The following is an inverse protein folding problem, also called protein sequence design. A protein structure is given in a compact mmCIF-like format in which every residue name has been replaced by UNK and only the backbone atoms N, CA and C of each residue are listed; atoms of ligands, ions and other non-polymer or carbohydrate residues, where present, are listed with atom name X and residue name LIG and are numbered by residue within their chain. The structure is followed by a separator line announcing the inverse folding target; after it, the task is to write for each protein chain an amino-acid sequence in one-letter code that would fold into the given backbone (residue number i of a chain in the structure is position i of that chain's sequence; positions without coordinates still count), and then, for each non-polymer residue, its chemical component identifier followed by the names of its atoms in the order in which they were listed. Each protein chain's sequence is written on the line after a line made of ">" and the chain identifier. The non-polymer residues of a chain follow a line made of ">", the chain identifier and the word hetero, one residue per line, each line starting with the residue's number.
data_IF_941128124325
#
_entry.id   IF_941128124325
#
_cell.length_a   1.000
_cell.length_b   1.000
_cell.length_c   1.000
_cell.angle_alpha   90.00
_cell.angle_beta   90.00
_cell.angle_gamma   90.00
#
_symmetry.space_group_name_H-M   'P 1'
#
loop_
_entity.id
_entity.type
_entity.pdbx_description
1 polymer ?
#
# COMPACT_ATOMS: atom_id res chain seq x y z
N UNK A 1 -58.91 2.18 -68.80
CA UNK A 1 -59.91 1.49 -68.90
C UNK A 1 -60.58 2.72 -70.26
N UNK A 2 -61.11 2.14 -71.46
CA UNK A 2 -61.35 2.84 -72.27
C UNK A 2 -63.26 3.68 -71.75
N UNK A 3 -63.46 4.65 -71.93
CA UNK A 3 -64.72 5.53 -71.45
C UNK A 3 -65.39 5.79 -73.29
N UNK A 4 -65.74 5.00 -74.02
CA UNK A 4 -66.48 5.57 -74.85
C UNK A 4 -67.77 6.55 -74.82
N UNK A 5 -68.44 7.88 -75.29
CA UNK A 5 -69.13 8.50 -75.40
C UNK A 5 -69.64 8.98 -76.92
N UNK A 6 -70.08 7.96 -77.22
CA UNK A 6 -70.27 8.42 -78.81
C UNK A 6 -71.77 9.29 -78.46
N UNK A 7 -72.16 10.30 -78.62
CA UNK A 7 -73.37 11.30 -78.67
C UNK A 7 -73.94 10.99 -80.33
N UNK A 8 -74.54 10.68 -80.54
CA UNK A 8 -75.35 11.00 -82.25
C UNK A 8 -75.46 12.35 -82.04
N UNK A 9 -75.19 12.67 -83.34
CA UNK A 9 -75.37 14.27 -83.75
C UNK A 9 -76.52 13.81 -85.06
N UNK A 10 -77.93 14.18 -84.46
CA UNK A 10 -79.00 14.13 -85.21
C UNK A 10 -79.14 14.59 -86.82
N UNK A 11 -79.43 14.77 -87.64
CA UNK A 11 -79.53 15.30 -88.87
C UNK A 11 -80.80 16.01 -88.85
N UNK A 12 -80.87 17.40 -88.92
CA UNK A 12 -81.42 18.25 -89.00
C UNK A 12 -81.88 18.81 -90.42
N UNK A 13 -82.55 17.92 -90.88
CA UNK A 13 -83.02 17.74 -92.37
C UNK A 13 -83.73 18.91 -92.20
N UNK A 14 -83.82 19.87 -93.21
CA UNK A 14 -84.76 21.38 -93.50
C UNK A 14 -85.03 21.56 -95.10
N UNK A 15 -84.83 20.68 -96.51
CA UNK A 15 -85.31 20.69 -97.47
C UNK A 15 -86.78 20.41 -97.06
N UNK A 16 -86.94 21.82 -97.16
CA UNK A 16 -88.74 22.17 -96.97
C UNK A 16 -89.24 22.72 -98.42
N UNK A 17 -88.78 22.31 -99.57
CA UNK A 17 -89.34 22.77 -100.68
C UNK A 17 -90.48 24.03 -100.72
N UNK A 18 -90.84 24.60 -101.09
CA UNK A 18 -92.02 24.89 -101.51
C UNK A 18 -92.36 25.26 -102.73
N UNK A 19 -93.77 24.57 -103.24
CA UNK A 19 -94.00 24.05 -104.78
C UNK A 19 -95.55 25.47 -104.32
N UNK A 20 -95.51 26.03 -106.31
CA UNK A 20 -96.13 26.88 -106.71
C UNK A 20 -97.26 26.92 -106.81
N UNK A 21 -98.32 27.93 -106.86
CA UNK A 21 -99.67 28.27 -107.49
C UNK A 21 -100.13 26.95 -107.86
N UNK A 22 -101.57 27.30 -107.19
CA UNK A 22 -103.19 26.67 -107.96
C UNK A 22 -104.39 27.69 -108.08
N UNK A 23 -105.11 27.53 -108.88
CA UNK A 23 -106.18 29.17 -109.40
C UNK A 23 -106.96 29.49 -108.69
N UNK A 24 -106.72 30.76 -108.83
CA UNK A 24 -107.59 31.68 -108.19
C UNK A 24 -109.33 31.90 -108.39
N UNK A 25 -109.93 31.71 -107.54
CA UNK A 25 -111.37 31.17 -107.44
C UNK A 25 -111.68 32.73 -107.38
N UNK A 26 -112.47 33.40 -108.13
CA UNK A 26 -113.03 34.97 -108.46
C UNK A 26 -114.14 34.96 -107.26
N UNK A 27 -114.87 35.13 -105.97
CA UNK A 27 -116.07 35.31 -105.54
C UNK A 27 -116.57 37.25 -105.42
N UNK A 28 -117.26 37.49 -105.07
CA UNK A 28 -117.83 38.93 -105.30
C UNK A 28 -116.68 39.47 -105.27
N UNK A 29 -116.60 40.93 -105.83
CA UNK A 29 -115.53 42.08 -105.71
C UNK A 29 -115.86 42.72 -104.77
N UNK A 30 -114.83 42.57 -104.09
CA UNK A 30 -115.45 43.51 -102.29
C UNK A 30 -115.44 45.37 -102.72
N UNK A 31 -115.89 46.05 -102.71
CA UNK A 31 -115.72 47.54 -103.29
C UNK A 31 -114.51 48.45 -103.18
N UNK A 32 -113.99 48.63 -104.16
CA UNK A 32 -112.51 48.96 -104.30
C UNK A 32 -111.88 49.58 -103.13
N UNK A 33 -112.48 50.81 -102.13
CA UNK A 33 -111.91 51.27 -100.99
C UNK A 33 -111.02 50.48 -99.90
N UNK A 34 -112.11 49.29 -99.94
CA UNK A 34 -112.07 48.27 -98.36
C UNK A 34 -110.61 47.27 -98.88
N UNK A 35 -110.81 46.80 -100.10
CA UNK A 35 -109.23 46.58 -100.57
C UNK A 35 -108.10 46.84 -101.05
N UNK A 36 -108.68 48.18 -100.86
CA UNK A 36 -106.87 49.28 -101.03
C UNK A 36 -106.47 49.05 -99.64
N UNK A 37 -107.00 49.31 -98.85
CA UNK A 37 -106.91 49.53 -97.34
C UNK A 37 -106.57 48.18 -96.61
N UNK A 38 -106.66 47.08 -96.98
CA UNK A 38 -106.82 45.70 -96.59
C UNK A 38 -104.95 45.35 -97.04
N UNK A 39 -105.24 46.14 -98.62
CA UNK A 39 -103.90 45.89 -99.09
C UNK A 39 -102.88 46.71 -97.95
N UNK A 40 -102.72 48.30 -97.88
CA UNK A 40 -102.57 49.01 -97.01
C UNK A 40 -102.06 48.18 -95.85
N UNK A 41 -102.87 47.67 -95.10
CA UNK A 41 -102.29 46.84 -94.00
C UNK A 41 -101.31 45.79 -94.26
N UNK A 42 -101.52 44.88 -95.14
CA UNK A 42 -100.98 44.11 -95.50
C UNK A 42 -99.40 44.55 -96.17
N UNK A 43 -99.09 45.43 -96.30
CA UNK A 43 -97.90 46.08 -96.71
C UNK A 43 -97.49 46.76 -95.58
N UNK A 44 -98.09 47.36 -94.59
CA UNK A 44 -97.48 47.66 -93.12
C UNK A 44 -97.14 46.41 -92.05
N UNK A 45 -97.60 45.36 -92.62
CA UNK A 45 -97.49 43.81 -91.49
C UNK A 45 -96.42 43.48 -92.86
N UNK A 46 -96.05 43.21 -93.77
CA UNK A 46 -95.18 42.82 -94.48
C UNK A 46 -93.43 43.53 -94.18
N UNK A 47 -94.09 45.20 -93.88
CA UNK A 47 -92.70 46.12 -93.28
C UNK A 47 -92.13 45.84 -92.20
N UNK A 48 -93.33 45.44 -91.51
CA UNK A 48 -93.19 45.02 -89.57
C UNK A 48 -92.43 43.69 -89.81
N UNK A 49 -92.71 42.56 -90.10
CA UNK A 49 -91.85 41.23 -90.62
C UNK A 49 -90.69 41.13 -90.97
N UNK A 50 -90.42 41.96 -92.26
CA UNK A 50 -89.34 42.29 -92.56
C UNK A 50 -88.37 42.92 -91.86
N UNK A 51 -88.69 44.08 -91.25
CA UNK A 51 -87.67 44.38 -89.87
C UNK A 51 -87.50 43.43 -88.43
N UNK A 52 -88.35 42.85 -88.60
CA UNK A 52 -88.13 41.90 -87.34
C UNK A 52 -87.33 40.48 -87.99
N UNK A 53 -87.68 40.35 -89.14
CA UNK A 53 -86.41 39.33 -89.83
C UNK A 53 -85.02 39.81 -90.04
N UNK A 54 -84.82 40.61 -89.88
CA UNK A 54 -83.78 41.89 -89.98
C UNK A 54 -82.71 41.62 -88.79
N UNK A 55 -83.57 42.06 -87.35
CA UNK A 55 -83.51 41.59 -86.20
C UNK A 55 -83.27 40.59 -85.95
N UNK A 56 -84.14 39.39 -86.02
CA UNK A 56 -83.56 37.80 -85.77
C UNK A 56 -82.43 38.11 -86.40
N UNK A 57 -82.13 38.07 -87.51
CA UNK A 57 -80.39 37.82 -88.46
C UNK A 57 -79.34 38.71 -87.13
N UNK A 58 -79.78 39.49 -87.29
CA UNK A 58 -79.10 40.53 -86.03
C UNK A 58 -78.69 39.48 -84.85
N UNK A 59 -79.02 39.05 -83.99
CA UNK A 59 -79.11 38.65 -83.26
C UNK A 59 -78.79 37.06 -83.06
N UNK A 60 -79.00 36.40 -84.28
CA UNK A 60 -78.22 35.23 -84.53
C UNK A 60 -76.98 35.38 -84.66
N UNK A 61 -76.79 36.14 -85.59
CA UNK A 61 -75.50 36.93 -85.57
C UNK A 61 -74.74 36.76 -84.30
N UNK A 62 -75.39 37.92 -83.51
CA UNK A 62 -74.37 38.42 -82.12
C UNK A 62 -74.57 36.91 -81.09
N UNK A 63 -75.63 36.00 -81.38
CA UNK A 63 -75.19 34.36 -80.69
C UNK A 63 -74.79 33.76 -81.18
N UNK A 64 -74.02 33.86 -82.62
CA UNK A 64 -73.07 33.16 -82.84
C UNK A 64 -71.87 33.68 -82.28
N UNK A 65 -71.48 34.72 -82.24
CA UNK A 65 -70.09 35.63 -81.96
C UNK A 65 -69.80 35.30 -80.61
N UNK A 66 -71.31 34.89 -79.34
CA UNK A 66 -70.92 34.96 -78.32
C UNK A 66 -70.66 33.29 -78.14
N UNK A 67 -71.05 32.15 -79.09
CA UNK A 67 -71.15 30.91 -79.03
C UNK A 67 -69.58 30.71 -79.53
N UNK A 68 -68.98 31.67 -80.51
CA UNK A 68 -67.60 31.66 -80.66
C UNK A 68 -66.51 31.87 -79.48
N UNK A 69 -67.16 33.02 -78.78
CA UNK A 69 -66.15 33.31 -77.57
C UNK A 69 -65.90 32.51 -76.47
N UNK A 70 -67.28 32.04 -76.03
CA UNK A 70 -67.46 30.89 -74.98
C UNK A 70 -66.63 29.70 -75.33
N UNK A 71 -66.57 29.18 -76.81
CA UNK A 71 -65.92 27.56 -77.16
C UNK A 71 -64.42 28.53 -76.74
N UNK A 72 -64.19 29.66 -77.21
CA UNK A 72 -62.39 30.04 -76.84
C UNK A 72 -61.82 30.02 -75.66
N UNK A 73 -62.81 30.10 -75.07
CA UNK A 73 -62.91 30.27 -73.53
C UNK A 73 -62.67 29.19 -72.62
N UNK A 74 -63.51 27.94 -72.98
CA UNK A 74 -63.80 26.58 -72.64
C UNK A 74 -62.38 26.09 -73.44
N UNK A 75 -61.73 25.99 -74.84
CA UNK A 75 -60.51 26.12 -74.92
C UNK A 75 -59.43 26.45 -73.97
N UNK A 76 -59.15 28.27 -73.40
CA UNK A 76 -58.25 28.42 -72.37
C UNK A 76 -58.27 27.86 -71.16
N UNK A 77 -59.51 27.39 -70.74
CA UNK A 77 -59.66 26.72 -69.44
C UNK A 77 -58.86 25.24 -69.80
N UNK A 78 -59.26 24.53 -70.91
CA UNK A 78 -58.99 23.29 -70.67
C UNK A 78 -57.51 23.31 -70.78
N UNK A 79 -56.78 24.01 -71.46
CA UNK A 79 -55.39 24.48 -71.27
C UNK A 79 -54.79 24.65 -69.70
N UNK A 80 -55.40 25.70 -69.05
CA UNK A 80 -54.87 26.05 -67.58
C UNK A 80 -55.67 24.74 -66.82
N UNK A 81 -56.47 23.89 -67.30
CA UNK A 81 -56.53 22.35 -66.35
C UNK A 81 -55.63 21.91 -66.84
N UNK A 82 -54.66 21.11 -67.87
CA UNK A 82 -53.94 20.69 -68.11
C UNK A 82 -52.35 20.71 -67.58
N UNK A 83 -52.42 22.04 -67.68
CA UNK A 83 -51.18 22.76 -67.35
C UNK A 83 -50.87 23.08 -65.56
N UNK A 84 -51.89 22.93 -64.72
CA UNK A 84 -52.25 22.64 -63.28
C UNK A 84 -52.05 21.54 -62.98
N UNK A 85 -52.56 20.52 -63.62
CA UNK A 85 -52.51 18.92 -63.78
C UNK A 85 -50.80 18.46 -64.07
N UNK A 86 -50.13 18.72 -65.13
CA UNK A 86 -49.05 19.02 -65.45
C UNK A 86 -48.09 19.61 -63.82
N UNK A 87 -48.40 20.74 -63.13
CA UNK A 87 -47.29 20.90 -62.43
C UNK A 87 -48.03 20.29 -61.30
N UNK A 88 -48.86 19.53 -60.86
CA UNK A 88 -49.31 19.02 -59.70
C UNK A 88 -48.63 17.24 -59.48
N UNK A 89 -48.81 17.06 -60.90
CA UNK A 89 -48.03 15.89 -61.17
C UNK A 89 -46.40 15.91 -60.78
N UNK A 90 -45.61 16.85 -61.51
CA UNK A 90 -44.33 17.17 -61.24
C UNK A 90 -43.77 17.48 -59.57
N UNK A 91 -45.05 18.34 -59.46
CA UNK A 91 -44.83 18.70 -57.87
C UNK A 91 -44.16 17.14 -56.88
N UNK A 92 -45.28 15.87 -57.22
CA UNK A 92 -45.91 15.31 -56.31
C UNK A 92 -44.48 14.00 -56.87
N UNK A 93 -44.10 14.36 -57.91
CA UNK A 93 -42.93 13.57 -57.99
C UNK A 93 -41.74 14.09 -57.92
N UNK A 94 -41.48 15.34 -57.02
CA UNK A 94 -40.49 15.60 -56.67
C UNK A 94 -40.27 15.60 -55.12
N UNK A 95 -41.74 15.41 -54.70
CA UNK A 95 -41.79 15.22 -52.91
C UNK A 95 -41.49 13.40 -52.93
N UNK A 96 -42.12 12.85 -53.92
CA UNK A 96 -41.60 11.58 -53.84
C UNK A 96 -39.99 11.34 -54.14
N UNK A 97 -39.32 12.06 -54.73
CA UNK A 97 -37.69 11.78 -54.69
C UNK A 97 -37.28 11.93 -53.57
N UNK A 98 -37.68 13.33 -52.94
CA UNK A 98 -36.88 14.12 -52.01
C UNK A 98 -37.54 13.15 -50.83
N UNK A 99 -38.68 12.32 -50.78
CA UNK A 99 -39.06 11.56 -49.69
C UNK A 99 -37.80 10.00 -49.99
N UNK A 100 -37.59 9.56 -50.84
CA UNK A 100 -36.75 8.37 -51.37
C UNK A 100 -34.95 8.99 -50.60
N UNK A 101 -34.71 10.00 -51.10
CA UNK A 101 -33.61 10.67 -50.99
C UNK A 101 -33.39 10.52 -49.20
N UNK A 102 -34.27 11.38 -48.85
CA UNK A 102 -34.41 11.22 -47.09
C UNK A 102 -34.34 9.68 -46.34
N UNK A 103 -34.84 9.29 -47.14
CA UNK A 103 -34.69 7.35 -46.82
C UNK A 103 -33.58 6.99 -46.86
N UNK A 104 -32.92 7.00 -48.02
CA UNK A 104 -31.46 6.56 -48.56
C UNK A 104 -30.79 7.20 -47.34
N UNK A 105 -30.45 8.58 -47.29
CA UNK A 105 -29.84 9.25 -46.11
C UNK A 105 -30.11 8.39 -44.42
N UNK A 106 -31.59 8.66 -43.96
CA UNK A 106 -31.84 7.53 -43.27
C UNK A 106 -30.99 6.15 -42.45
N UNK A 107 -31.13 5.53 -43.82
CA UNK A 107 -30.82 4.29 -43.83
C UNK A 107 -28.75 4.44 -43.53
N UNK A 108 -28.38 5.51 -44.64
CA UNK A 108 -27.01 5.79 -44.52
C UNK A 108 -26.37 6.30 -43.22
N UNK A 109 -27.41 6.75 -42.00
CA UNK A 109 -27.06 7.13 -41.01
C UNK A 109 -27.25 5.76 -39.86
N UNK A 110 -28.06 4.70 -40.29
CA UNK A 110 -28.14 3.62 -39.10
C UNK A 110 -26.81 2.74 -38.61
N UNK A 111 -25.92 2.56 -39.59
CA UNK A 111 -24.87 2.14 -39.37
C UNK A 111 -23.90 3.17 -37.81
N UNK A 112 -23.97 4.05 -38.76
CA UNK A 112 -23.05 5.10 -37.36
C UNK A 112 -23.86 4.96 -35.83
N UNK A 113 -25.09 4.96 -35.96
CA UNK A 113 -25.44 4.99 -34.71
C UNK A 113 -25.59 3.33 -33.87
N UNK A 114 -24.97 2.39 -34.83
CA UNK A 114 -24.77 1.18 -34.18
C UNK A 114 -23.33 1.12 -33.62
N UNK A 115 -22.21 1.89 -34.35
CA UNK A 115 -21.26 2.09 -34.23
C UNK A 115 -21.03 3.04 -32.84
N UNK A 116 -21.89 4.00 -32.97
CA UNK A 116 -21.98 4.70 -31.54
C UNK A 116 -22.20 4.05 -30.21
N UNK A 117 -23.53 3.10 -30.12
CA UNK A 117 -23.42 2.15 -29.34
C UNK A 117 -22.99 0.89 -28.84
N UNK A 118 -22.11 0.44 -29.94
CA UNK A 118 -20.81 -0.38 -30.05
C UNK A 118 -19.75 0.46 -29.05
N UNK A 119 -19.05 1.87 -29.06
CA UNK A 119 -18.59 2.47 -28.71
C UNK A 119 -18.53 2.56 -27.40
N UNK A 120 -19.73 3.31 -27.33
CA UNK A 120 -20.22 3.33 -26.11
C UNK A 120 -20.20 1.89 -24.83
N UNK A 121 -20.17 0.51 -25.37
CA UNK A 121 -20.63 -0.71 -24.92
C UNK A 121 -18.94 -0.60 -24.59
N UNK A 122 -18.11 -0.52 -25.51
CA UNK A 122 -16.60 -0.51 -25.30
C UNK A 122 -15.99 0.58 -24.36
N UNK A 123 -16.12 1.82 -24.55
CA UNK A 123 -16.19 2.85 -23.23
C UNK A 123 -16.51 2.60 -21.54
N UNK A 124 -17.45 1.41 -21.47
CA UNK A 124 -17.94 1.39 -20.57
C UNK A 124 -17.13 0.14 -19.78
N UNK A 125 -16.70 -1.09 -20.85
CA UNK A 125 -15.77 -2.11 -20.66
C UNK A 125 -14.24 -1.69 -20.14
N UNK A 126 -13.67 -0.19 -21.02
CA UNK A 126 -12.76 0.12 -20.53
C UNK A 126 -12.71 1.05 -19.46
N UNK A 127 -13.99 1.31 -18.61
CA UNK A 127 -14.05 2.06 -17.52
C UNK A 127 -13.83 0.90 -16.58
N UNK A 128 -14.37 -0.08 -16.43
CA UNK A 128 -14.61 -1.18 -15.60
C UNK A 128 -13.25 -1.35 -15.07
N UNK A 129 -12.44 -2.04 -16.08
CA UNK A 129 -10.89 -2.20 -15.93
C UNK A 129 -9.86 -1.24 -15.41
N UNK A 130 -10.42 -0.03 -15.90
CA UNK A 130 -9.43 1.18 -15.09
C UNK A 130 -10.26 0.84 -13.39
N UNK A 131 -11.81 1.26 -13.28
CA UNK A 131 -11.83 1.04 -11.81
C UNK A 131 -10.90 -0.38 -11.58
N UNK A 132 -10.87 -1.35 -11.72
CA UNK A 132 -10.22 -2.66 -11.16
C UNK A 132 -8.97 -2.29 -10.88
N UNK A 133 -7.99 -1.89 -11.86
CA UNK A 133 -6.65 -1.39 -11.81
C UNK A 133 -6.06 -0.89 -10.95
N UNK A 134 -7.20 0.83 -10.94
CA UNK A 134 -7.33 1.59 -9.94
C UNK A 134 -7.40 0.76 -8.32
N UNK A 135 -7.98 -0.08 -8.21
CA UNK A 135 -8.27 -1.32 -7.00
C UNK A 135 -7.00 -1.56 -6.52
N UNK A 136 -6.48 -2.13 -7.47
CA UNK A 136 -4.96 -3.41 -7.87
C UNK A 136 -4.07 -2.10 -7.09
N UNK A 137 -4.15 -0.70 -7.96
CA UNK A 137 -2.84 0.23 -7.18
C UNK A 137 -2.50 0.65 -5.86
N UNK A 138 -4.36 0.79 -5.69
CA UNK A 138 -4.81 1.30 -4.31
C UNK A 138 -4.30 -0.40 -3.36
N UNK A 139 -4.24 -1.12 -3.13
CA UNK A 139 -3.79 -2.59 -2.74
C UNK A 139 -2.72 -2.26 -2.66
N UNK A 140 -1.83 -2.33 -3.78
CA UNK A 140 -0.32 -2.43 -3.66
C UNK A 140 0.26 -1.28 -3.09
N UNK A 141 -0.09 0.00 -3.12
CA UNK A 141 -0.02 1.33 -2.41
C UNK A 141 0.04 0.75 -0.55
N UNK A 142 -1.22 0.40 -0.47
CA UNK A 142 -1.31 -0.08 1.08
C UNK A 142 -0.27 -1.04 1.49
N UNK A 143 0.18 -2.07 0.36
CA UNK A 143 1.02 -2.79 0.93
C UNK A 143 2.29 -3.25 0.76
N UNK A 144 3.01 -1.30 0.48
CA UNK A 144 4.49 -1.28 -0.10
C UNK A 144 4.42 0.07 0.93
N UNK A 145 3.56 0.17 1.33
CA UNK A 145 3.68 1.28 2.76
C UNK A 145 3.56 0.46 4.07
N UNK A 146 2.75 -0.85 4.25
CA UNK A 146 2.95 -1.76 5.48
C UNK A 146 4.63 -2.02 5.64
N UNK A 147 4.95 -2.93 4.21
CA UNK A 147 6.28 -3.12 4.09
C UNK A 147 7.29 -2.27 4.30
N UNK A 148 7.46 -0.90 3.91
CA UNK A 148 7.83 0.24 4.51
C UNK A 148 8.01 0.44 6.01
N UNK A 149 7.16 0.37 6.83
CA UNK A 149 7.21 0.39 8.28
C UNK A 149 7.49 -0.98 8.99
N UNK A 150 7.43 -2.03 8.38
CA UNK A 150 8.09 -3.28 9.04
C UNK A 150 9.85 -3.31 8.66
N UNK A 151 9.97 -2.74 7.26
CA UNK A 151 11.52 -2.18 6.85
C UNK A 151 12.28 -1.16 8.61
N UNK A 152 11.23 -0.45 8.69
CA UNK A 152 11.77 0.63 9.83
C UNK A 152 11.78 0.08 10.56
N UNK A 153 11.56 -1.45 11.50
CA UNK A 153 11.41 -2.16 12.37
C UNK A 153 13.43 -2.94 12.27
N UNK A 154 13.88 -2.95 11.05
CA UNK A 154 14.85 -3.84 10.84
C UNK A 154 16.40 -2.75 11.73
N UNK A 155 16.67 -1.64 11.43
CA UNK A 155 17.40 -0.88 12.95
C UNK A 155 17.25 -1.38 14.39
N UNK A 156 15.91 -1.09 14.66
CA UNK A 156 15.50 -1.32 16.43
C UNK A 156 16.44 -3.25 16.26
N UNK A 157 16.07 -3.93 15.53
CA UNK A 157 16.77 -4.90 15.54
C UNK A 157 18.14 -5.23 15.50
N UNK A 158 18.65 -4.35 14.84
CA UNK A 158 20.14 -4.79 14.81
C UNK A 158 20.73 -3.71 16.04
N UNK A 159 20.15 -2.82 16.91
CA UNK A 159 20.46 -2.30 17.99
C UNK A 159 20.50 -3.11 19.15
N UNK A 160 19.20 -4.34 18.81
CA UNK A 160 19.13 -5.34 19.95
C UNK A 160 20.08 -6.07 19.82
N UNK A 161 20.39 -6.30 18.54
CA UNK A 161 21.65 -7.47 18.52
C UNK A 161 23.08 -7.36 19.06
N UNK A 162 23.21 -5.83 18.65
CA UNK A 162 24.46 -4.88 19.27
C UNK A 162 24.76 -4.81 20.91
N UNK A 163 23.76 -4.59 21.45
CA UNK A 163 22.95 -4.87 22.95
C UNK A 163 23.49 -6.12 23.19
N UNK A 164 23.14 -6.69 22.89
CA UNK A 164 23.35 -8.50 23.41
C UNK A 164 24.52 -9.26 23.25
N UNK A 165 25.22 -8.44 21.60
CA UNK A 165 26.59 -8.44 21.52
C UNK A 165 27.51 -7.97 22.58
N UNK A 166 27.28 -7.17 23.36
CA UNK A 166 28.01 -5.93 24.15
C UNK A 166 27.40 -6.80 25.68
N UNK A 167 26.47 -7.39 26.47
CA UNK A 167 26.08 -7.96 27.39
C UNK A 167 27.14 -9.49 27.57
N UNK A 168 27.17 -10.21 26.08
CA UNK A 168 27.57 -11.22 26.03
C UNK A 168 29.28 -10.87 26.30
N UNK A 169 29.83 -10.12 25.44
CA UNK A 169 31.49 -9.46 25.78
C UNK A 169 31.88 -9.17 27.28
N UNK A 170 31.03 -8.50 27.90
CA UNK A 170 31.15 -8.40 29.41
C UNK A 170 30.79 -9.47 29.86
N UNK A 171 29.99 -10.79 29.88
CA UNK A 171 29.57 -11.63 30.67
C UNK A 171 30.43 -12.65 30.49
N UNK A 172 31.63 -12.42 29.33
CA UNK A 172 33.29 -13.35 28.74
C UNK A 172 34.40 -12.67 29.72
N UNK A 173 34.46 -11.50 29.59
CA UNK A 173 35.12 -11.13 30.35
C UNK A 173 35.27 -11.04 32.04
N UNK A 174 33.66 -10.91 32.41
CA UNK A 174 33.72 -11.54 33.96
C UNK A 174 34.23 -12.68 34.72
N UNK A 175 33.76 -13.52 33.72
CA UNK A 175 34.16 -14.99 33.67
C UNK A 175 35.68 -15.06 34.10
N UNK A 176 36.56 -14.33 32.95
CA UNK A 176 38.14 -14.31 32.85
C UNK A 176 38.73 -13.69 33.76
N UNK A 177 38.07 -13.33 34.57
CA UNK A 177 38.56 -11.88 35.73
C UNK A 177 37.93 -13.15 37.00
N UNK A 178 36.83 -14.16 37.04
CA UNK A 178 36.58 -14.79 37.99
C UNK A 178 37.65 -16.52 37.86
N UNK A 179 37.76 -16.81 36.81
CA UNK A 179 38.69 -17.63 36.46
C UNK A 179 40.20 -17.26 37.12
N UNK A 180 41.02 -16.17 37.00
CA UNK A 180 41.95 -15.62 37.27
C UNK A 180 42.05 -15.53 39.03
N UNK A 181 40.79 -15.14 39.82
CA UNK A 181 41.00 -14.76 41.12
C UNK A 181 40.75 -16.50 41.59
N UNK A 182 40.30 -17.07 40.92
CA UNK A 182 39.98 -18.56 41.46
C UNK A 182 41.47 -19.31 41.20
N UNK A 183 42.18 -19.50 40.68
CA UNK A 183 43.89 -19.72 40.45
C UNK A 183 44.64 -18.81 41.22
N UNK A 184 44.53 -18.09 41.41
CA UNK A 184 45.11 -17.28 43.21
C UNK A 184 44.68 -17.85 44.35
N UNK A 185 43.27 -18.42 44.41
CA UNK A 185 42.51 -18.80 45.62
C UNK A 185 43.13 -20.21 46.11
N UNK A 186 43.35 -21.16 44.52
CA UNK A 186 43.93 -22.41 44.57
C UNK A 186 45.19 -22.30 44.80
N UNK A 187 46.32 -21.64 44.44
CA UNK A 187 47.48 -21.27 44.52
C UNK A 187 47.74 -21.15 46.23
N UNK A 188 46.99 -20.26 47.16
CA UNK A 188 46.65 -19.93 48.22
C UNK A 188 46.25 -20.68 49.08
N UNK A 189 45.52 -22.02 48.59
CA UNK A 189 44.78 -22.69 49.65
C UNK A 189 46.34 -24.20 49.12
N UNK A 190 46.58 -24.50 48.34
CA UNK A 190 48.01 -25.22 48.03
C UNK A 190 49.65 -24.94 49.34
N UNK A 191 49.49 -23.68 48.88
CA UNK A 191 50.75 -23.01 50.16
C UNK A 191 50.07 -23.20 51.63
N UNK A 192 48.66 -22.68 51.77
CA UNK A 192 48.37 -23.37 53.15
C UNK A 192 48.62 -24.74 53.37
N UNK A 193 48.31 -25.88 52.60
CA UNK A 193 48.35 -26.94 52.83
C UNK A 193 49.78 -27.81 53.04
N UNK A 194 50.55 -26.87 52.54
CA UNK A 194 51.95 -27.58 52.42
C UNK A 194 52.46 -27.26 53.39
N UNK A 195 52.19 -26.00 54.04
CA UNK A 195 52.29 -25.54 55.54
C UNK A 195 51.76 -26.62 56.34
N UNK A 196 50.45 -26.57 56.26
CA UNK A 196 50.18 -27.57 57.21
C UNK A 196 51.04 -28.93 57.32
N UNK A 197 50.91 -29.12 56.40
CA UNK A 197 51.76 -30.91 56.28
C UNK A 197 53.24 -30.75 56.85
N UNK A 198 53.99 -29.36 56.60
CA UNK A 198 55.16 -29.03 57.57
C UNK A 198 55.43 -29.44 58.58
N UNK A 199 54.22 -28.44 59.05
CA UNK A 199 53.68 -28.03 61.01
C UNK A 199 53.51 -29.80 61.25
N UNK A 200 52.31 -30.19 60.70
CA UNK A 200 52.29 -31.88 61.09
C UNK A 200 53.42 -32.55 61.25
N UNK A 201 54.32 -32.51 60.25
CA UNK A 201 55.63 -33.60 59.85
C UNK A 201 56.90 -33.10 61.48
N UNK A 202 56.70 -31.27 61.48
CA UNK A 202 57.27 -31.00 62.39
C UNK A 202 56.79 -31.34 64.28
N UNK A 203 55.54 -31.37 63.99
CA UNK A 203 55.06 -31.41 65.74
C UNK A 203 55.43 -32.97 65.80
N UNK A 204 55.41 -34.03 65.06
CA UNK A 204 55.92 -35.82 65.13
C UNK A 204 57.37 -35.88 65.69
N UNK A 205 58.06 -34.51 64.59
CA UNK A 205 59.72 -34.38 65.02
C UNK A 205 59.72 -34.57 66.46
N UNK A 206 59.29 -33.21 66.90
CA UNK A 206 59.30 -32.90 68.30
C UNK A 206 58.43 -33.86 69.57
N UNK A 207 57.40 -34.87 69.16
CA UNK A 207 57.73 -35.55 69.81
C UNK A 207 57.94 -36.96 69.68
N UNK A 208 58.55 -36.84 68.85
CA UNK A 208 59.79 -38.37 68.72
C UNK A 208 61.08 -37.70 69.66
N UNK A 209 61.12 -36.63 69.35
CA UNK A 209 62.42 -35.55 70.57
C UNK A 209 61.88 -36.21 71.93
N UNK A 210 60.82 -35.93 72.29
CA UNK A 210 60.31 -36.08 73.27
C UNK A 210 60.34 -37.69 74.06
N UNK A 211 59.68 -38.38 73.10
CA UNK A 211 59.96 -39.53 73.47
C UNK A 211 61.26 -40.54 73.38
N UNK A 212 62.20 -39.87 72.97
CA UNK A 212 63.93 -40.15 72.95
C UNK A 212 64.49 -39.46 74.52
N UNK A 213 63.57 -38.11 74.81
CA UNK A 213 64.41 -38.03 76.33
C UNK A 213 63.36 -38.85 77.42
N UNK A 214 61.94 -39.87 76.81
CA UNK A 214 61.43 -41.02 78.15
C UNK A 214 62.33 -41.39 78.58
N UNK A 215 63.27 -41.65 78.93
CA UNK A 215 64.50 -42.59 79.54
C UNK A 215 64.46 -42.37 81.25
N UNK A 216 63.27 -41.49 82.11
CA UNK A 216 62.91 -40.94 83.01
C UNK A 216 61.92 -40.72 83.36
N UNK A 217 61.10 -41.30 84.71
CA UNK A 217 59.67 -41.47 84.35
C UNK A 217 59.04 -39.96 85.46
N UNK A 218 58.39 -39.60 84.92
CA UNK A 218 57.43 -38.42 85.92
C UNK A 218 55.82 -38.32 85.75
N UNK A 219 55.35 -39.12 87.48
CA UNK A 219 54.10 -39.61 87.74
C UNK A 219 53.63 -38.40 87.74
N UNK A 220 53.23 -37.26 87.06
CA UNK A 220 52.19 -36.03 87.73
C UNK A 220 51.79 -35.64 85.87
N UNK A 221 51.45 -35.74 85.33
CA UNK A 221 51.06 -35.65 84.17
C UNK A 221 49.26 -35.43 83.84
N UNK A 222 48.94 -36.18 85.08
CA UNK A 222 47.04 -36.53 84.98
C UNK A 222 46.48 -34.69 85.36
N UNK A 223 46.68 -33.92 84.91
CA UNK A 223 46.04 -32.80 84.77
C UNK A 223 46.31 -31.85 83.40
N UNK A 224 46.77 -32.28 82.78
CA UNK A 224 47.23 -31.83 81.19
C UNK A 224 46.41 -32.55 80.18
N UNK A 225 45.63 -33.65 80.31
CA UNK A 225 45.10 -34.12 79.75
C UNK A 225 43.61 -33.36 79.28
N UNK A 226 43.11 -32.88 80.57
CA UNK A 226 41.99 -31.84 80.15
C UNK A 226 41.72 -30.54 79.44
N UNK A 227 43.44 -30.29 79.73
CA UNK A 227 43.58 -28.37 78.89
C UNK A 227 43.81 -28.92 77.34
N UNK A 228 44.59 -29.93 76.94
CA UNK A 228 44.77 -30.54 75.53
C UNK A 228 43.48 -30.83 74.92
N UNK A 229 42.44 -31.49 75.34
CA UNK A 229 40.85 -31.66 74.91
C UNK A 229 40.18 -30.61 74.72
N UNK A 230 40.38 -29.78 75.39
CA UNK A 230 39.45 -28.52 75.34
C UNK A 230 40.26 -27.61 73.89
N UNK A 231 41.47 -27.81 73.86
CA UNK A 231 42.48 -26.94 72.85
C UNK A 231 42.04 -27.75 71.43
N UNK A 232 41.97 -28.95 71.49
CA UNK A 232 41.80 -29.53 70.23
C UNK A 232 40.29 -29.76 69.76
N UNK A 233 39.43 -29.79 70.74
CA UNK A 233 37.73 -29.67 70.53
C UNK A 233 37.69 -28.20 69.99
N UNK A 234 38.39 -26.69 70.68
CA UNK A 234 38.10 -25.74 70.12
C UNK A 234 38.73 -25.55 68.61
N UNK A 235 39.83 -25.94 68.56
CA UNK A 235 40.88 -26.22 66.91
C UNK A 235 39.36 -26.83 65.96
N UNK A 236 39.45 -28.12 66.00
CA UNK A 236 38.30 -28.86 65.19
C UNK A 236 37.01 -27.44 65.05
N UNK A 237 36.25 -26.97 66.13
CA UNK A 237 34.77 -26.33 66.10
C UNK A 237 35.60 -25.28 65.23
N UNK A 238 36.57 -24.27 64.92
CA UNK A 238 37.03 -23.17 64.80
C UNK A 238 37.54 -23.74 63.20
N UNK A 239 37.95 -24.59 63.43
CA UNK A 239 37.93 -25.23 61.86
C UNK A 239 36.97 -26.03 60.76
N UNK A 240 35.36 -26.33 61.73
CA UNK A 240 34.38 -26.86 60.98
C UNK A 240 33.49 -25.08 60.74
N UNK A 241 33.41 -24.39 61.56
CA UNK A 241 33.38 -23.67 61.45
C UNK A 241 33.53 -22.66 59.93
N UNK A 242 35.03 -22.34 60.12
CA UNK A 242 35.56 -21.97 58.83
C UNK A 242 35.30 -22.48 57.28
N UNK A 243 35.36 -24.20 57.04
CA UNK A 243 34.72 -24.50 56.02
C UNK A 243 33.30 -24.42 56.12
N UNK A 244 32.27 -24.23 56.90
CA UNK A 244 30.48 -24.52 56.72
C UNK A 244 30.42 -22.92 55.87
N UNK A 245 31.07 -21.78 56.89
CA UNK A 245 31.15 -20.39 55.77
C UNK A 245 31.65 -20.42 54.04
N UNK A 246 32.67 -21.51 54.23
CA UNK A 246 33.06 -20.89 52.38
C UNK A 246 32.11 -21.95 51.65
N UNK A 247 30.81 -23.25 52.14
CA UNK A 247 29.96 -23.58 51.91
C UNK A 247 28.91 -22.73 51.42
N UNK A 248 28.24 -21.96 52.30
CA UNK A 248 27.31 -21.48 52.65
C UNK A 248 27.26 -19.82 50.97
N UNK A 249 28.42 -18.93 51.03
CA UNK A 249 28.74 -18.67 50.33
C UNK A 249 28.81 -18.71 48.69
N UNK A 250 28.57 -20.38 48.39
CA UNK A 250 28.64 -20.76 47.27
C UNK A 250 26.99 -21.03 46.43
N UNK A 251 25.71 -21.11 47.37
CA UNK A 251 24.89 -21.00 47.45
C UNK A 251 23.85 -20.08 47.57
N UNK A 252 24.27 -18.78 47.54
CA UNK A 252 24.04 -17.25 47.93
C UNK A 252 24.37 -16.39 46.86
N UNK A 253 24.98 -17.18 45.65
CA UNK A 253 25.46 -16.19 44.43
C UNK A 253 24.71 -16.13 43.08
N UNK A 254 23.65 -17.16 43.28
CA UNK A 254 22.76 -17.02 42.02
C UNK A 254 21.75 -15.63 42.39
N UNK A 255 22.15 -14.89 43.10
CA UNK A 255 20.53 -13.86 43.28
C UNK A 255 20.87 -13.01 43.20
N UNK A 256 22.25 -12.03 43.76
CA UNK A 256 22.38 -10.66 43.71
C UNK A 256 24.04 -10.24 43.43
N UNK A 257 23.94 -8.77 43.21
CA UNK A 257 25.11 -8.50 42.24
C UNK A 257 26.48 -8.96 42.90
N UNK A 258 27.32 -9.10 42.21
CA UNK A 258 28.96 -10.27 42.23
C UNK A 258 29.64 -8.93 43.25
N UNK A 259 30.03 -7.83 42.95
CA UNK A 259 30.87 -6.96 43.47
C UNK A 259 31.10 -6.68 44.58
N UNK A 260 29.90 -6.73 45.97
CA UNK A 260 30.05 -5.97 46.86
C UNK A 260 30.45 -7.54 48.05
N UNK A 261 29.71 -9.12 47.60
CA UNK A 261 29.94 -9.68 48.38
C UNK A 261 31.42 -10.28 48.41
N UNK A 262 31.92 -10.21 47.38
CA UNK A 262 33.17 -11.21 47.21
C UNK A 262 34.18 -9.80 48.20
N UNK A 263 34.16 -8.78 48.03
CA UNK A 263 35.01 -7.77 49.04
C UNK A 263 34.63 -8.20 50.27
N UNK A 264 33.41 -8.51 50.81
CA UNK A 264 33.53 -8.31 52.58
C UNK A 264 33.99 -9.92 52.85
N UNK A 265 33.48 -11.17 51.97
CA UNK A 265 33.99 -12.43 51.83
C UNK A 265 35.90 -12.24 52.18
N UNK A 266 36.34 -12.20 51.27
CA UNK A 266 38.01 -11.94 51.28
C UNK A 266 38.27 -11.04 52.47
N UNK A 267 37.74 -9.75 52.93
CA UNK A 267 37.92 -9.24 53.84
C UNK A 267 37.93 -9.77 55.77
N UNK A 268 36.71 -10.20 55.32
CA UNK A 268 36.35 -11.38 56.74
C UNK A 268 37.50 -12.85 56.84
N UNK A 269 37.71 -13.68 55.59
CA UNK A 269 38.69 -13.52 55.56
C UNK A 269 40.08 -13.96 56.14
N UNK A 270 40.74 -12.87 55.37
CA UNK A 270 41.94 -11.68 55.69
C UNK A 270 41.92 -11.69 57.49
N UNK A 271 40.68 -11.34 57.96
CA UNK A 271 40.75 -10.54 59.40
C UNK A 271 40.58 -11.90 60.38
N UNK A 272 39.79 -13.11 59.82
CA UNK A 272 40.08 -13.96 60.79
C UNK A 272 41.29 -14.67 60.93
N UNK A 273 42.35 -15.20 59.90
CA UNK A 273 43.33 -15.61 59.46
C UNK A 273 44.40 -14.31 60.34
N UNK A 274 44.39 -12.94 60.13
CA UNK A 274 45.48 -12.37 61.25
C UNK A 274 45.10 -12.94 62.39
N UNK A 275 43.78 -13.02 62.98
CA UNK A 275 43.32 -13.41 64.17
C UNK A 275 44.08 -14.54 64.66
N UNK A 276 43.69 -15.37 63.81
CA UNK A 276 44.40 -16.87 64.17
C UNK A 276 45.73 -17.22 64.51
N UNK A 277 46.46 -16.37 63.37
CA UNK A 277 47.90 -16.16 63.37
C UNK A 277 48.11 -15.90 64.62
N UNK A 278 47.81 -14.36 65.15
CA UNK A 278 48.28 -13.87 66.58
C UNK A 278 47.44 -14.26 67.79
N UNK A 279 46.61 -15.15 67.56
CA UNK A 279 46.20 -15.86 69.09
C UNK A 279 46.80 -17.06 69.53
N UNK A 280 47.55 -17.82 68.02
CA UNK A 280 48.08 -18.99 67.57
C UNK A 280 49.62 -18.85 68.25
N UNK A 281 50.23 -17.57 67.80
CA UNK A 281 51.87 -17.19 67.88
C UNK A 281 51.46 -16.73 69.50
N UNK A 282 50.52 -15.83 70.22
CA UNK A 282 50.36 -15.73 71.33
C UNK A 282 50.61 -17.05 72.37
N UNK A 283 49.43 -18.00 71.97
CA UNK A 283 49.44 -19.29 72.91
C UNK A 283 50.82 -19.85 72.56
N UNK A 284 51.56 -20.22 71.73
CA UNK A 284 52.64 -21.21 71.95
C UNK A 284 53.93 -19.98 72.64
N UNK A 285 53.93 -18.85 72.40
CA UNK A 285 55.24 -18.11 73.54
C UNK A 285 54.42 -17.81 74.78
N UNK A 286 52.91 -18.15 75.10
CA UNK A 286 53.09 -18.48 76.98
C UNK A 286 53.13 -19.80 76.55
N UNK A 287 53.10 -21.07 75.95
CA UNK A 287 53.55 -22.48 76.29
C UNK A 287 55.09 -22.65 76.87
N UNK A 288 55.76 -21.91 75.98
CA UNK A 288 57.36 -21.59 75.91
C UNK A 288 57.99 -20.68 76.77
N UNK A 289 57.44 -19.93 77.32
CA UNK A 289 57.21 -19.27 78.97
C UNK A 289 56.86 -19.84 80.24
N UNK A 290 55.78 -20.86 80.28
CA UNK A 290 55.51 -21.98 81.53
C UNK A 290 56.44 -22.65 81.44
N UNK A 291 56.98 -23.27 80.25
CA UNK A 291 58.78 -24.39 80.51
C UNK A 291 59.69 -23.38 80.55
N UNK A 292 60.03 -22.49 80.53
CA UNK A 292 61.22 -21.43 81.10
C UNK A 292 60.86 -21.51 82.71
N UNK A 293 59.60 -20.80 83.02
CA UNK A 293 59.46 -21.16 84.78
C UNK A 293 59.69 -22.23 85.47
N UNK A 294 59.53 -23.65 84.97
CA UNK A 294 59.99 -25.00 85.15
C UNK A 294 61.40 -25.08 85.66
N UNK A 295 62.37 -24.23 84.85
CA UNK A 295 63.92 -24.44 84.89
C UNK A 295 64.79 -23.51 85.44
N UNK A 296 63.62 -22.36 86.63
CA UNK A 296 64.37 -21.54 87.01
C UNK A 296 64.68 -21.10 88.82
N UNK A 297 64.68 -22.92 89.15
CA UNK A 297 65.71 -23.06 90.31
C UNK A 297 66.85 -23.61 90.32
N UNK A 298 67.74 -22.55 90.57
CA UNK A 298 69.33 -23.45 89.81
C UNK A 298 69.90 -22.36 88.72
N UNK A 299 70.71 -21.24 90.12
CA UNK A 299 71.99 -20.59 89.46
C UNK A 299 72.90 -20.69 89.11
N UNK A 300 73.87 -19.84 89.12
CA UNK A 300 74.41 -19.09 87.87
C UNK A 300 75.86 -19.30 87.40
N UNK A 301 75.87 -19.28 86.02
CA UNK A 301 77.24 -18.88 85.80
C UNK A 301 76.82 -18.06 83.82
N UNK A 302 77.45 -16.58 84.38
CA UNK A 302 77.34 -16.09 83.05
C UNK A 302 78.34 -15.81 82.19
N UNK A 303 78.06 -15.74 80.73
CA UNK A 303 79.14 -14.82 79.65
C UNK A 303 78.45 -14.45 78.90
N UNK A 304 78.84 -13.02 78.80
CA UNK A 304 78.11 -12.32 77.71
C UNK A 304 79.30 -11.95 76.31
N UNK A 305 78.17 -11.91 75.55
CA UNK A 305 79.06 -11.30 73.98
C UNK A 305 77.79 -10.51 72.86
N UNK A 306 77.69 -9.94 72.18
CA UNK A 306 77.11 -8.46 71.56
C UNK A 306 76.19 -8.69 70.92
N UNK A 307 75.73 -7.57 70.06
CA UNK A 307 75.04 -7.38 68.72
C UNK A 307 76.33 -6.70 67.45
N UNK A 308 76.06 -6.63 65.98
CA UNK A 308 75.39 -5.46 65.86
C UNK A 308 74.37 -5.63 64.60
N UNK A 309 73.30 -5.20 63.74
CA UNK A 309 73.31 -3.92 63.20
C UNK A 309 72.78 -4.33 61.84
N UNK A 310 72.10 -3.37 61.11
CA UNK A 310 71.69 -3.43 59.60
C UNK A 310 70.49 -3.79 59.14
N UNK A 311 69.59 -3.39 58.76
CA UNK A 311 69.40 -1.61 58.28
C UNK A 311 68.79 -1.90 56.69
N UNK A 312 67.60 -1.06 56.70
CA UNK A 312 67.14 -0.88 55.22
C UNK A 312 67.86 -0.65 54.25
N UNK A 313 67.11 -0.45 52.73
CA UNK A 313 65.76 -0.09 52.62
C UNK A 313 65.02 -0.31 51.05
N UNK A 314 63.55 0.08 50.54
CA UNK A 314 63.17 -0.07 49.48
C UNK A 314 63.81 1.18 48.79
N UNK A 315 63.33 1.01 47.28
CA UNK A 315 63.31 2.06 46.83
C UNK A 315 61.71 2.32 45.87
N UNK A 316 61.21 3.24 45.73
CA UNK A 316 60.60 4.02 44.73
C UNK A 316 60.23 3.23 43.53
N UNK A 317 59.45 3.58 42.55
CA UNK A 317 58.75 4.78 42.22
C UNK A 317 59.44 5.79 40.93
N UNK A 318 58.24 5.14 39.82
CA UNK A 318 58.38 6.44 38.83
C UNK A 318 58.15 4.85 37.29
N UNK A 319 57.06 5.87 36.68
CA UNK A 319 56.28 6.81 35.64
C UNK A 319 56.17 6.69 34.47
N UNK A 320 55.14 7.20 34.16
CA UNK A 320 54.95 7.60 32.78
C UNK A 320 54.07 6.70 31.32
N UNK A 321 53.31 7.94 30.80
CA UNK A 321 52.62 7.77 29.10
C UNK A 321 51.40 8.11 28.90
N UNK A 322 50.97 8.96 29.23
CA UNK A 322 50.76 9.69 27.97
C UNK A 322 49.59 9.62 27.04
N UNK A 323 48.65 10.95 27.00
CA UNK A 323 47.81 10.92 26.13
C UNK A 323 48.65 11.43 24.68
N UNK A 324 47.42 11.30 23.55
CA UNK A 324 47.25 11.91 22.49
C UNK A 324 45.71 11.38 21.63
N UNK A 325 45.21 12.17 21.31
CA UNK A 325 45.14 13.10 20.56
C UNK A 325 44.72 12.60 19.40
N UNK A 326 43.28 13.54 18.90
CA UNK A 326 42.09 13.08 17.80
C UNK A 326 42.36 13.62 16.85
N UNK A 327 41.34 13.50 15.60
CA UNK A 327 41.78 13.97 14.42
C UNK A 327 41.68 13.14 13.27
N UNK A 328 40.58 12.91 12.21
CA UNK A 328 40.83 13.68 10.81
C UNK A 328 39.42 13.34 9.97
N UNK A 329 39.20 14.16 9.69
CA UNK A 329 37.70 14.69 8.76
C UNK A 329 37.54 13.55 7.39
N UNK A 330 36.55 13.58 7.26
CA UNK A 330 35.84 12.72 5.45
C UNK A 330 35.77 13.80 4.60
N UNK A 331 35.77 13.45 3.11
CA UNK A 331 34.16 14.18 2.08
C UNK A 331 33.97 12.49 1.55
N UNK A 332 32.26 12.64 1.91
CA UNK A 332 31.50 13.45 0.64
C UNK A 332 32.17 13.30 -0.65
N UNK A 333 31.34 11.82 -1.95
CA UNK A 333 31.12 12.38 -2.88
C UNK A 333 30.17 11.12 -3.33
N UNK A 334 28.72 11.55 -4.18
CA UNK A 334 28.48 10.35 -4.82
C UNK A 334 27.88 11.49 -6.10
N UNK A 335 26.92 11.04 -7.00
CA UNK A 335 26.46 9.54 -7.71
C UNK A 335 27.02 8.77 -8.74
N UNK A 336 27.11 8.15 -9.04
CA UNK A 336 27.25 7.11 -10.07
C UNK A 336 25.70 7.39 -10.69
N UNK A 337 25.89 7.76 -12.03
CA UNK A 337 24.46 7.76 -12.95
C UNK A 337 24.37 6.39 -13.72
N UNK A 338 23.36 5.21 -13.77
CA UNK A 338 22.85 4.81 -15.06
C UNK A 338 21.94 4.72 -15.62
N UNK A 339 22.18 5.26 -17.05
CA UNK A 339 20.78 5.20 -17.87
C UNK A 339 20.03 4.35 -18.33
N UNK A 340 18.99 4.51 -18.11
CA UNK A 340 17.77 3.15 -19.05
C UNK A 340 17.09 4.18 -20.15
N UNK A 341 18.07 3.99 -21.07
CA UNK A 341 17.02 4.22 -22.60
C UNK A 341 17.05 3.25 -24.03
N UNK A 342 15.93 2.44 -23.59
CA UNK A 342 15.63 1.74 -25.01
C UNK A 342 15.93 0.51 -25.29
N UNK A 343 15.37 -0.25 -26.33
CA UNK A 343 14.05 -0.31 -26.83
C UNK A 343 14.23 -1.89 -27.45
N UNK A 344 13.30 -2.53 -27.45
CA UNK A 344 13.20 -4.00 -28.03
C UNK A 344 11.83 -4.54 -27.76
N UNK A 345 10.78 -4.60 -28.65
CA UNK A 345 9.54 -5.36 -29.02
C UNK A 345 9.51 -6.30 -30.17
N UNK A 346 9.37 -7.36 -30.16
CA UNK A 346 9.30 -8.03 -31.62
C UNK A 346 7.71 -8.11 -31.38
N UNK A 347 7.55 -8.64 -32.75
CA UNK A 347 6.00 -9.50 -33.71
C UNK A 347 5.34 -8.77 -34.28
N UNK A 348 4.86 -8.72 -35.38
CA UNK A 348 4.54 -9.47 -36.49
C UNK A 348 2.99 -9.90 -36.46
N UNK A 349 2.80 -9.20 -37.43
CA UNK A 349 1.61 -9.90 -38.43
C UNK A 349 -0.07 -10.07 -38.31
N UNK A 350 -0.70 -9.48 -39.85
CA UNK A 350 -1.82 -9.53 -40.04
C UNK A 350 -3.01 -8.60 -39.63
N UNK A 351 -4.31 -8.57 -40.24
CA UNK A 351 -4.41 -8.89 -41.68
C UNK A 351 -5.05 -7.43 -42.67
#
# INVERSE_FOLDING_TARGET
>A
MAGRNRIPSDAFDSRRGYPLEGPLFRGPMPHPAMLEDELQMQHVEIRRLLGENRRLVEDRMALQRELGAAKEELHHMNLAIADIRGEQEMHSRELIERGLKLEADLRATEPLKNEAIQLRAEVQKLNTIRQDLAGQVQNLTQDLAKLKADNLQIPLLRADIDGLHQELMRARNAIDYEKKANIELMEQRQAMEKNLVSMAREVEKLRAELANTDGRPWVSALALVDCACVVFAAWTAAAAAAYNTSTNANQESENRAPAAAATVAVKASKTTQAQFTKSTKAKVARMISCKASIRAEGGPYGMKFSSPEGGFPAPYGDGYGVHLGAADKGPLYGPSSASWGGLEKPWMTRR
#
